data_IF_194184787076
#
_entry.id   IF_194184787076
#
_cell.length_a   1.000
_cell.length_b   1.000
_cell.length_c   1.000
_cell.angle_alpha   90.00
_cell.angle_beta   90.00
_cell.angle_gamma   90.00
#
_symmetry.space_group_name_H-M   'P 1'
#
loop_
_entity.id
_entity.type
_entity.pdbx_description
1 polymer ?
#
# COMPACT_ATOMS: atom_id res chain seq x y z
N UNK A 1 -11.80 31.97 -36.58
CA UNK A 1 -11.18 32.51 -35.93
C UNK A 1 -11.04 32.29 -34.30
N UNK A 2 -10.31 31.37 -34.26
CA UNK A 2 -10.47 31.40 -32.56
C UNK A 2 -9.02 30.68 -32.08
N UNK A 3 -8.75 31.18 -31.25
CA UNK A 3 -7.10 31.29 -31.17
C UNK A 3 -6.48 30.01 -30.82
N UNK A 4 -4.98 29.12 -31.42
CA UNK A 4 -4.39 28.54 -31.41
C UNK A 4 -3.03 29.22 -29.95
N UNK A 5 -3.31 28.33 -28.67
CA UNK A 5 -2.67 28.45 -27.79
C UNK A 5 -1.77 28.24 -27.90
N UNK A 6 -0.20 28.54 -28.95
CA UNK A 6 0.60 27.70 -29.31
C UNK A 6 1.78 28.85 -28.30
N UNK A 7 2.86 28.45 -27.20
CA UNK A 7 3.47 29.07 -26.58
C UNK A 7 4.82 29.87 -27.53
N UNK A 8 5.24 30.33 -28.16
CA UNK A 8 6.68 30.21 -28.28
C UNK A 8 7.79 30.13 -27.24
N UNK A 9 8.66 29.50 -27.61
CA UNK A 9 9.50 28.40 -27.25
C UNK A 9 9.53 27.19 -26.31
N UNK A 10 9.55 26.31 -27.07
CA UNK A 10 9.23 24.95 -26.69
C UNK A 10 10.35 24.31 -25.23
N UNK A 11 10.44 24.74 -24.20
CA UNK A 11 10.83 24.83 -23.28
C UNK A 11 9.64 24.61 -22.04
N UNK A 12 9.70 22.94 -22.22
CA UNK A 12 9.22 22.13 -21.26
C UNK A 12 9.59 22.61 -19.14
N UNK A 13 8.18 23.30 -18.94
CA UNK A 13 8.14 23.59 -17.32
C UNK A 13 8.75 22.08 -16.75
N UNK A 14 9.89 22.61 -15.84
CA UNK A 14 10.42 21.56 -14.97
C UNK A 14 8.87 21.07 -14.00
N UNK A 15 8.88 20.01 -14.11
CA UNK A 15 8.01 18.85 -13.70
C UNK A 15 8.10 19.14 -12.04
N UNK A 16 7.22 20.31 -11.69
CA UNK A 16 7.61 20.06 -10.14
C UNK A 16 6.54 18.72 -9.41
N UNK A 17 7.94 18.25 -8.50
CA UNK A 17 7.72 17.05 -8.27
C UNK A 17 7.06 17.00 -7.25
N UNK A 18 5.97 16.05 -7.12
CA UNK A 18 4.88 15.78 -5.74
C UNK A 18 5.69 16.12 -4.54
N UNK A 19 5.37 17.26 -3.68
CA UNK A 19 6.32 17.18 -2.56
C UNK A 19 6.06 16.01 -2.17
N UNK A 20 6.79 15.41 -1.56
CA UNK A 20 6.80 14.40 -0.64
C UNK A 20 6.31 13.79 0.53
N UNK A 21 4.95 13.61 0.29
CA UNK A 21 4.17 12.98 1.11
C UNK A 21 4.64 11.66 1.22
N UNK A 22 6.00 11.57 1.96
CA UNK A 22 6.28 10.05 2.28
C UNK A 22 5.68 9.19 3.58
N UNK A 23 4.64 9.06 3.32
CA UNK A 23 3.48 8.64 4.11
C UNK A 23 3.82 7.34 4.72
N UNK A 24 3.58 7.47 6.22
CA UNK A 24 3.90 6.47 6.86
C UNK A 24 3.61 4.84 6.28
N UNK A 25 4.64 4.12 6.12
CA UNK A 25 5.09 2.73 5.24
C UNK A 25 3.78 1.58 6.07
N UNK A 26 3.75 1.59 7.33
CA UNK A 26 2.66 1.35 7.99
C UNK A 26 1.84 2.19 8.81
N UNK A 27 0.37 1.38 8.99
CA UNK A 27 -1.06 2.07 9.39
C UNK A 27 -1.78 1.08 9.94
N UNK A 28 -1.42 -0.17 9.85
CA UNK A 28 -2.35 -1.02 10.06
C UNK A 28 -1.90 -1.93 10.96
N UNK A 29 -1.35 -2.47 12.30
CA UNK A 29 -1.26 -3.50 12.99
C UNK A 29 -2.03 -4.40 13.23
N UNK A 30 -1.58 -5.75 13.74
CA UNK A 30 -1.92 -6.83 14.06
C UNK A 30 -1.73 -6.41 15.62
N UNK A 31 -2.08 -7.20 16.51
CA UNK A 31 -2.02 -7.59 17.83
C UNK A 31 -2.72 -8.82 18.06
N UNK A 32 -1.85 -9.62 18.59
CA UNK A 32 -2.03 -11.05 18.90
C UNK A 32 -1.48 -11.42 20.57
N UNK A 33 -2.19 -12.00 21.17
CA UNK A 33 -1.97 -12.91 23.10
C UNK A 33 -0.79 -13.79 22.18
N UNK A 34 -0.39 -14.01 23.47
CA UNK A 34 0.57 -15.29 22.82
C UNK A 34 0.18 -16.47 23.11
N UNK A 35 -0.30 -16.66 23.87
CA UNK A 35 -0.80 -18.08 24.56
C UNK A 35 -2.65 -18.48 24.12
N UNK A 36 -3.52 -17.50 23.49
CA UNK A 36 -4.73 -17.73 23.12
C UNK A 36 -5.08 -16.46 22.38
N UNK A 37 -6.30 -15.99 22.23
CA UNK A 37 -7.26 -15.08 21.96
C UNK A 37 -7.82 -14.28 22.46
N UNK A 38 -8.08 -12.92 21.46
CA UNK A 38 -8.78 -11.84 22.68
C UNK A 38 -10.68 -12.29 22.89
N UNK A 39 -10.91 -13.30 22.76
CA UNK A 39 -12.36 -13.95 22.30
C UNK A 39 -12.79 -13.64 23.35
N UNK A 40 -12.39 -14.17 24.73
CA UNK A 40 -13.15 -13.96 26.18
C UNK A 40 -12.66 -12.70 26.94
N UNK A 41 -11.80 -11.82 26.24
CA UNK A 41 -11.08 -10.47 26.90
C UNK A 41 -12.35 -9.62 26.81
N UNK A 42 -12.92 -9.02 27.74
CA UNK A 42 -13.34 -7.70 27.93
C UNK A 42 -13.07 -6.61 27.19
N UNK A 43 -14.06 -5.90 26.35
CA UNK A 43 -13.52 -4.95 25.24
C UNK A 43 -13.36 -3.62 25.65
N UNK A 44 -14.44 -3.40 27.07
CA UNK A 44 -13.51 -1.91 28.04
C UNK A 44 -12.53 -2.30 27.86
N UNK A 45 -11.76 -3.36 28.72
CA UNK A 45 -10.08 -3.62 29.05
C UNK A 45 -9.46 -3.39 28.24
N UNK A 46 -10.00 -4.36 26.80
CA UNK A 46 -8.67 -3.53 25.62
C UNK A 46 -8.72 -2.13 25.44
N UNK A 47 -10.41 -1.60 25.07
CA UNK A 47 -10.18 -0.12 24.88
C UNK A 47 -9.49 0.67 25.47
N UNK A 48 -9.68 0.93 27.13
CA UNK A 48 -8.83 1.22 28.22
C UNK A 48 -7.20 1.27 28.25
N UNK A 49 -6.91 0.07 27.94
CA UNK A 49 -5.42 -0.07 27.91
C UNK A 49 -4.89 0.52 26.53
N UNK A 50 -5.45 0.28 25.11
CA UNK A 50 -4.83 0.93 23.78
C UNK A 50 -5.15 2.33 23.85
N UNK A 51 -5.95 3.37 24.71
CA UNK A 51 -6.10 4.24 24.91
C UNK A 51 -4.90 5.36 25.78
N UNK A 52 -4.91 4.47 26.56
CA UNK A 52 -4.00 4.68 28.03
C UNK A 52 -2.04 4.78 27.25
N UNK A 53 -1.94 4.05 26.46
CA UNK A 53 -0.33 3.13 26.21
C UNK A 53 -0.14 3.95 24.99
N UNK A 54 -1.24 4.02 23.83
CA UNK A 54 -0.98 4.60 22.59
C UNK A 54 -1.74 6.03 21.92
N UNK A 55 -2.82 6.21 22.88
CA UNK A 55 -3.79 7.38 22.34
C UNK A 55 -5.13 6.83 21.30
N UNK A 56 -6.01 7.91 21.47
CA UNK A 56 -7.01 7.77 20.26
C UNK A 56 -6.59 7.25 19.13
N UNK A 57 -6.77 6.06 18.90
CA UNK A 57 -6.40 5.48 17.21
C UNK A 57 -7.69 5.51 16.80
N UNK A 58 -7.35 5.44 15.43
CA UNK A 58 -8.42 6.13 14.26
C UNK A 58 -9.33 4.34 14.52
N UNK A 59 -8.85 3.11 14.49
CA UNK A 59 -9.68 1.96 14.83
C UNK A 59 -9.50 1.23 15.49
N UNK A 60 -9.69 0.09 16.48
CA UNK A 60 -10.21 -0.91 17.30
C UNK A 60 -10.91 -1.95 16.77
N UNK A 61 -10.59 -2.62 15.70
CA UNK A 61 -11.21 -4.34 15.44
C UNK A 61 -10.94 -5.62 15.81
N UNK A 62 -11.99 -5.98 16.83
CA UNK A 62 -11.87 -7.64 16.94
C UNK A 62 -11.39 -8.36 15.49
N UNK A 63 -10.66 -9.19 15.35
CA UNK A 63 -10.75 -10.33 14.40
C UNK A 63 -12.13 -11.64 14.42
N UNK A 64 -12.08 -12.31 13.74
CA UNK A 64 -12.89 -13.53 13.64
C UNK A 64 -11.55 -14.75 14.12
N UNK A 65 -10.91 -14.52 13.86
CA UNK A 65 -9.24 -15.26 14.10
C UNK A 65 -9.35 -14.74 16.29
N UNK A 66 -9.51 -13.85 16.71
CA UNK A 66 -9.56 -13.87 17.71
C UNK A 66 -8.47 -12.25 17.93
N UNK A 67 -7.57 -12.03 16.98
CA UNK A 67 -6.72 -11.28 17.12
C UNK A 67 -6.97 -9.65 17.09
N UNK A 68 -6.48 -7.90 17.31
CA UNK A 68 -6.77 -7.38 17.11
C UNK A 68 -6.33 -6.18 15.86
N UNK A 69 -7.27 -5.76 15.28
CA UNK A 69 -6.53 -4.77 14.39
C UNK A 69 -6.56 -3.05 14.58
N UNK A 70 -5.61 -2.84 14.15
CA UNK A 70 -5.12 -1.67 15.09
C UNK A 70 -5.11 -0.47 13.66
N UNK A 71 -5.80 0.39 13.55
CA UNK A 71 -6.06 1.62 12.72
C UNK A 71 -4.92 2.94 13.09
N UNK A 72 -3.96 2.93 13.15
CA UNK A 72 -3.22 4.56 13.62
C UNK A 72 -3.34 5.65 12.71
N UNK A 73 -3.04 6.40 13.58
CA UNK A 73 -3.52 7.78 12.59
C UNK A 73 -1.66 8.76 12.77
N UNK A 74 -0.91 8.10 13.15
CA UNK A 74 0.46 9.19 13.94
C UNK A 74 1.41 8.09 13.64
N UNK A 75 2.96 8.57 13.58
CA UNK A 75 4.31 7.62 13.94
C UNK A 75 4.39 7.24 15.14
N UNK A 76 3.73 8.46 16.08
CA UNK A 76 4.25 8.42 17.51
C UNK A 76 3.56 7.20 17.68
N UNK A 77 1.60 6.78 17.57
CA UNK A 77 1.12 6.39 17.88
C UNK A 77 1.45 5.11 17.35
N UNK A 78 1.96 4.57 16.02
CA UNK A 78 2.89 3.43 15.78
C UNK A 78 3.89 2.85 16.74
N UNK A 79 4.85 4.13 17.17
CA UNK A 79 6.00 3.12 17.96
C UNK A 79 5.35 3.07 18.96
N UNK A 80 4.77 3.59 20.06
CA UNK A 80 4.07 3.50 20.95
C UNK A 80 3.11 2.22 20.98
N UNK A 81 2.48 1.76 20.22
CA UNK A 81 2.12 0.14 19.58
C UNK A 81 3.16 -1.16 19.65
N UNK A 82 3.91 -0.86 19.05
CA UNK A 82 4.92 -1.27 18.56
C UNK A 82 5.93 -2.04 20.11
N UNK A 83 5.89 -1.17 20.95
CA UNK A 83 6.33 -0.99 22.14
C UNK A 83 5.45 -1.87 23.37
N UNK A 84 4.18 -2.03 22.60
CA UNK A 84 3.01 -2.52 23.62
C UNK A 84 3.32 -3.92 23.93
N UNK A 85 3.80 -4.63 25.15
CA UNK A 85 3.79 -5.70 25.32
C UNK A 85 2.78 -6.71 26.32
N UNK A 86 1.72 -5.74 26.93
CA UNK A 86 0.85 -6.86 27.45
C UNK A 86 -0.55 -5.83 27.06
N UNK A 87 -1.56 -6.14 27.77
CA UNK A 87 -2.96 -5.79 27.76
C UNK A 87 -3.83 -6.43 29.00
N UNK A 88 -3.77 -5.59 29.86
CA UNK A 88 -3.77 -6.18 31.29
C UNK A 88 -3.10 -7.15 31.99
N UNK A 89 -3.48 -8.28 32.07
CA UNK A 89 -2.73 -9.15 32.48
C UNK A 89 -1.97 -10.20 31.18
N UNK A 90 -2.39 -9.92 30.33
CA UNK A 90 -2.25 -10.74 28.56
C UNK A 90 -0.80 -10.80 28.26
N UNK A 91 -0.05 -11.21 27.96
CA UNK A 91 1.02 -11.43 27.27
C UNK A 91 0.56 -11.02 25.47
N UNK A 92 0.78 -9.98 25.04
CA UNK A 92 0.56 -9.71 23.47
C UNK A 92 1.61 -9.40 22.70
N UNK A 93 1.78 -9.65 21.41
CA UNK A 93 2.95 -9.26 20.11
C UNK A 93 2.15 -8.42 19.46
N UNK A 94 3.06 -7.93 18.57
CA UNK A 94 2.44 -6.26 17.92
C UNK A 94 2.89 -6.82 16.44
N UNK A 95 2.39 -6.57 15.25
CA UNK A 95 3.43 -6.92 13.90
C UNK A 95 2.38 -5.97 12.96
N UNK A 96 3.20 -4.91 11.91
CA UNK A 96 2.49 -4.76 11.01
C UNK A 96 1.52 -5.72 10.28
N UNK A 97 0.30 -5.23 9.95
CA UNK A 97 -0.74 -5.87 9.00
C UNK A 97 -0.11 -5.96 7.53
N UNK A 98 0.64 -7.43 6.96
CA UNK A 98 1.29 -7.78 5.83
C UNK A 98 0.44 -7.15 4.58
N UNK A 99 -1.29 -7.13 4.54
CA UNK A 99 -1.82 -6.96 3.04
C UNK A 99 -2.44 -5.24 3.48
N UNK A 100 -3.11 -5.25 4.71
CA UNK A 100 -3.47 -4.11 4.68
C UNK A 100 -2.47 -2.36 4.61
N UNK A 101 -1.47 -2.78 4.87
CA UNK A 101 -0.40 -1.81 4.41
C UNK A 101 0.42 -2.05 2.71
N UNK A 102 -0.34 -2.79 2.07
CA UNK A 102 0.33 -2.78 0.87
C UNK A 102 -1.39 -2.72 0.08
N UNK A 103 -0.69 -1.62 -1.06
CA UNK A 103 -1.63 -1.15 -1.99
C UNK A 103 -0.89 -1.44 -3.59
N UNK A 104 -1.92 -1.73 -4.56
CA UNK A 104 -1.41 -2.39 -5.66
C UNK A 104 -2.28 -1.38 -7.10
N UNK A 105 -1.56 -0.73 -7.29
CA UNK A 105 -1.71 0.05 -8.59
C UNK A 105 -0.94 -0.45 -9.74
N UNK A 106 -1.85 0.61 -11.33
CA UNK A 106 -1.91 0.04 -12.47
C UNK A 106 -0.68 1.30 -13.10
N UNK A 107 0.45 1.33 -13.89
CA UNK A 107 0.86 2.24 -14.47
C UNK A 107 0.73 1.71 -16.37
N UNK A 108 1.04 3.00 -16.70
CA UNK A 108 0.82 2.73 -18.49
C UNK A 108 2.04 3.40 -19.06
N UNK A 109 2.91 2.80 -19.84
CA UNK A 109 3.72 3.35 -20.58
C UNK A 109 4.53 2.74 -21.64
N UNK A 110 4.24 3.06 -22.82
CA UNK A 110 4.83 2.30 -24.09
C UNK A 110 6.25 1.71 -24.10
N UNK A 111 7.32 2.88 -23.51
CA UNK A 111 8.16 3.34 -23.46
C UNK A 111 8.62 1.82 -22.58
N UNK A 112 8.05 1.87 -21.38
CA UNK A 112 8.48 0.48 -20.64
C UNK A 112 8.12 -0.63 -20.79
N UNK A 113 7.68 -0.68 -22.64
CA UNK A 113 7.36 -1.95 -22.65
C UNK A 113 7.97 -3.18 -22.58
N UNK A 114 9.78 -2.99 -23.00
CA UNK A 114 10.77 -4.02 -23.47
C UNK A 114 11.22 -3.99 -21.95
N UNK A 115 11.16 -3.25 -21.10
CA UNK A 115 12.44 -2.75 -20.45
C UNK A 115 11.72 -4.16 -19.16
N UNK A 116 12.85 -4.81 -18.19
CA UNK A 116 12.60 -5.71 -17.40
C UNK A 116 11.79 -5.37 -16.52
N UNK A 117 11.12 -6.35 -15.35
CA UNK A 117 10.86 -6.41 -13.91
C UNK A 117 11.44 -5.78 -13.16
N UNK A 118 12.77 -7.00 -13.07
CA UNK A 118 13.74 -5.69 -12.27
C UNK A 118 14.47 -4.44 -12.06
N UNK A 119 14.43 -3.96 -13.27
CA UNK A 119 15.47 -3.01 -13.86
C UNK A 119 14.08 -1.70 -13.39
N UNK A 120 12.76 -1.39 -13.72
CA UNK A 120 11.81 -1.27 -13.19
C UNK A 120 11.48 -0.99 -11.54
N UNK A 121 11.58 -2.32 -11.24
CA UNK A 121 11.56 -2.49 -9.54
C UNK A 121 12.85 -1.36 -9.18
N UNK A 122 14.27 -1.48 -9.17
CA UNK A 122 15.34 -0.93 -9.00
C UNK A 122 15.05 0.73 -8.76
N UNK A 123 14.00 1.08 -9.93
CA UNK A 123 14.26 2.34 -9.70
C UNK A 123 12.94 3.19 -9.20
N UNK A 124 12.18 2.28 -8.79
CA UNK A 124 11.13 2.68 -7.94
C UNK A 124 11.22 2.31 -6.61
N UNK A 125 12.34 1.68 -6.42
CA UNK A 125 12.29 1.26 -4.79
C UNK A 125 12.37 2.37 -3.64
N UNK A 126 12.72 3.43 -4.33
CA UNK A 126 12.75 4.74 -3.32
C UNK A 126 11.10 5.00 -3.20
N UNK A 127 10.34 4.81 -4.13
CA UNK A 127 9.00 5.33 -4.32
C UNK A 127 8.14 3.98 -3.31
N UNK A 128 8.96 3.25 -2.71
CA UNK A 128 7.96 2.00 -1.30
C UNK A 128 7.07 1.02 -2.67
N UNK A 129 7.70 0.91 -3.85
CA UNK A 129 7.18 -0.32 -4.81
C UNK A 129 8.34 -1.38 -4.50
N UNK A 130 7.57 -2.55 -4.07
CA UNK A 130 7.95 -4.30 -3.74
C UNK A 130 7.89 -4.95 -4.34
N UNK A 131 6.72 -4.84 -5.79
CA UNK A 131 7.37 -5.84 -6.57
C UNK A 131 6.63 -5.27 -7.75
N UNK A 132 7.16 -5.69 -9.00
CA UNK A 132 6.60 -5.39 -9.92
C UNK A 132 6.00 -6.25 -10.88
N UNK A 133 4.93 -6.38 -11.90
CA UNK A 133 4.72 -7.33 -12.78
C UNK A 133 3.62 -7.04 -13.78
N UNK A 134 4.69 -7.19 -15.17
CA UNK A 134 4.08 -6.67 -16.08
C UNK A 134 2.43 -8.14 -16.90
N UNK A 135 1.61 -6.96 -17.19
CA UNK A 135 0.58 -7.64 -17.94
C UNK A 135 0.99 -8.06 -18.88
N UNK A 136 0.77 -9.46 -19.95
CA UNK A 136 0.87 -10.12 -20.96
C UNK A 136 -0.64 -10.63 -21.18
N UNK A 137 -0.81 -10.51 -22.60
CA UNK A 137 -1.66 -11.53 -23.16
C UNK A 137 -1.63 -12.25 -23.98
N UNK A 138 -2.16 -13.29 -24.40
CA UNK A 138 -2.41 -14.73 -25.17
C UNK A 138 -2.93 -14.34 -26.50
N UNK A 139 -1.71 -14.20 -27.11
CA UNK A 139 -2.30 -14.18 -28.55
C UNK A 139 -1.94 -15.54 -29.50
N UNK A 140 -2.88 -15.87 -30.56
CA UNK A 140 -2.39 -17.42 -31.40
C UNK A 140 -1.23 -18.28 -30.61
N UNK A 141 -1.66 -18.33 -29.01
CA UNK A 141 -0.75 -19.35 -27.99
C UNK A 141 0.74 -18.83 -27.82
N UNK A 142 0.67 -17.62 -28.38
CA UNK A 142 2.12 -16.83 -27.56
C UNK A 142 1.80 -15.66 -26.50
N UNK A 143 2.78 -15.51 -25.55
CA UNK A 143 2.36 -14.89 -24.24
C UNK A 143 2.86 -13.54 -24.95
N UNK A 144 2.13 -12.41 -24.90
CA UNK A 144 3.12 -11.11 -25.80
C UNK A 144 2.57 -9.79 -24.16
N UNK A 145 4.10 -9.07 -24.24
CA UNK A 145 3.98 -8.43 -23.22
C UNK A 145 3.37 -7.14 -23.61
N UNK A 146 2.38 -6.34 -22.41
CA UNK A 146 2.04 -5.03 -22.96
C UNK A 146 2.51 -3.91 -21.83
N UNK A 147 2.24 -2.69 -22.71
CA UNK A 147 2.78 -1.78 -21.45
C UNK A 147 2.04 -1.39 -20.35
N UNK A 148 1.40 -2.43 -19.79
CA UNK A 148 0.94 -2.49 -18.82
C UNK A 148 1.44 -2.93 -17.42
N UNK A 149 1.84 -2.44 -16.22
CA UNK A 149 2.28 -2.72 -14.98
C UNK A 149 1.81 -2.39 -13.99
N UNK A 150 1.80 -4.03 -13.58
CA UNK A 150 1.09 -3.73 -12.08
C UNK A 150 2.35 -3.78 -11.07
N UNK A 151 2.45 -1.99 -10.12
CA UNK A 151 3.04 -1.92 -8.87
C UNK A 151 2.31 -2.81 -7.74
N UNK A 152 3.54 -3.35 -6.94
CA UNK A 152 2.89 -3.61 -5.54
C UNK A 152 3.60 -2.26 -4.88
N UNK A 153 2.96 -1.20 -3.91
CA UNK A 153 3.33 -0.71 -2.98
C UNK A 153 3.03 -1.22 -1.57
N UNK A 154 4.45 -1.13 -1.05
CA UNK A 154 4.14 -1.04 0.98
C UNK A 154 4.09 0.08 1.44
N UNK A 155 2.88 0.71 0.91
CA UNK A 155 1.89 1.73 1.37
C UNK A 155 0.38 1.20 1.59
N UNK A 156 -0.53 1.88 2.67
CA UNK A 156 -1.69 1.30 2.80
C UNK A 156 -2.92 2.26 1.75
N UNK A 157 -2.18 2.94 1.18
CA UNK A 157 -3.08 3.71 0.14
C UNK A 157 -2.02 4.31 -1.32
N UNK A 158 -3.09 3.61 -2.52
CA UNK A 158 -2.08 3.66 -3.66
C UNK A 158 -1.92 5.25 -4.06
N UNK A 159 -0.34 5.57 -4.61
CA UNK A 159 -0.17 7.07 -4.64
C UNK A 159 -0.81 7.21 -5.86
N UNK A 160 -0.76 8.60 -6.36
CA UNK A 160 -1.38 9.57 -7.57
C UNK A 160 0.08 9.30 -8.58
N UNK A 161 0.30 9.38 -8.18
CA UNK A 161 1.56 8.81 -9.17
C UNK A 161 3.04 8.59 -9.02
N UNK A 162 3.52 7.81 -10.06
CA UNK A 162 5.21 7.52 -10.07
C UNK A 162 6.07 8.14 -10.92
N UNK A 163 6.95 8.68 -10.00
CA UNK A 163 7.97 9.17 -11.72
C UNK A 163 9.05 8.19 -11.61
N UNK A 164 9.63 7.78 -12.88
CA UNK A 164 10.55 6.90 -13.33
C UNK A 164 11.05 7.44 -14.93
N UNK A 165 12.57 7.12 -14.35
CA UNK A 165 12.95 7.80 -15.50
C UNK A 165 13.11 9.13 -15.53
N UNK A 166 12.67 10.08 -16.61
CA UNK A 166 12.20 11.26 -16.92
C UNK A 166 10.23 11.19 -17.15
N UNK A 167 9.53 10.04 -16.92
CA UNK A 167 7.74 10.05 -16.85
C UNK A 167 7.19 10.40 -15.41
N UNK A 168 6.41 11.12 -15.36
CA UNK A 168 5.31 11.13 -14.23
C UNK A 168 4.42 10.46 -14.35
N UNK A 169 3.75 9.27 -14.44
CA UNK A 169 2.91 8.10 -14.63
C UNK A 169 1.73 8.17 -13.67
N UNK A 170 0.51 8.70 -14.43
CA UNK A 170 -0.49 8.32 -13.27
C UNK A 170 -0.70 6.85 -12.80
N UNK A 171 -0.88 6.50 -11.26
CA UNK A 171 -0.96 5.21 -11.07
C UNK A 171 -2.90 5.04 -10.79
N UNK A 172 -3.68 3.92 -11.46
CA UNK A 172 -4.93 3.43 -11.18
C UNK A 172 -5.01 2.65 -10.22
N UNK A 173 -5.99 2.46 -9.56
CA UNK A 173 -5.84 1.34 -9.05
C UNK A 173 -6.20 0.03 -9.55
N UNK A 174 -5.27 -1.22 -9.18
CA UNK A 174 -5.38 -2.77 -9.55
C UNK A 174 -6.83 -3.13 -9.20
N UNK A 175 -7.78 -3.56 -9.90
CA UNK A 175 -8.80 -4.38 -10.29
C UNK A 175 -8.58 -6.35 -10.66
N UNK A 176 -8.41 -6.99 -9.69
CA UNK A 176 -8.21 -8.13 -10.04
C UNK A 176 -8.90 -9.00 -11.18
N UNK A 177 -8.74 -9.78 -11.82
CA UNK A 177 -9.68 -10.56 -12.58
C UNK A 177 -10.58 -11.12 -11.98
N UNK A 178 -11.95 -11.23 -12.23
CA UNK A 178 -12.90 -12.15 -11.86
C UNK A 178 -12.39 -13.22 -11.58
N UNK A 179 -12.22 -13.81 -9.95
CA UNK A 179 -12.53 -15.23 -10.06
C UNK A 179 -13.66 -16.45 -10.61
N UNK A 180 -12.83 -17.29 -11.96
CA UNK A 180 -13.55 -17.93 -12.71
C UNK A 180 -13.89 -19.08 -11.11
N UNK A 181 -15.14 -19.26 -10.86
CA UNK A 181 -15.95 -20.51 -9.92
C UNK A 181 -15.50 -21.51 -11.22
N UNK A 182 -15.05 -22.83 -11.05
CA UNK A 182 -14.93 -23.80 -11.93
C UNK A 182 -16.02 -24.94 -10.80
N UNK A 183 -17.02 -24.68 -10.42
CA UNK A 183 -18.30 -25.56 -9.48
C UNK A 183 -19.65 -24.55 -9.62
N UNK A 184 -19.55 -23.50 -10.69
CA UNK A 184 -20.60 -22.90 -10.98
C UNK A 184 -21.33 -23.00 -12.48
#
# INVERSE_FOLDING_TARGET
MGSRNLAPDGEMRPSTSPEKEYLMSARYYVISRKEDSFKCVSPILIHKTIVSMVGDVKSTKKCKNGTLLIEVATPIQASSLLKLQKIGNFDVTVSSHSSLNQSKGVISESELQNELESDILDELRNQNVTAVKRISIRKDGQLIPTKHLILTFNLPSIPKSVHIAYFNLPVRPYIPNPLRCFKC
#
